data_IF_359566032846
#
_entry.id   IF_359566032846
#
_cell.length_a   1.000
_cell.length_b   1.000
_cell.length_c   1.000
_cell.angle_alpha   90.00
_cell.angle_beta   90.00
_cell.angle_gamma   90.00
#
_symmetry.space_group_name_H-M   'P 1'
#
loop_
_entity.id
_entity.type
_entity.pdbx_description
1 polymer ?
#
# COMPACT_ATOMS: atom_id res chain seq x y z
N UNK A 1 -8.28 37.28 30.49
CA UNK A 1 -8.70 35.72 30.63
C UNK A 1 -9.53 35.74 32.01
N UNK A 2 -10.49 35.44 32.08
CA UNK A 2 -11.26 35.60 33.21
C UNK A 2 -10.98 34.79 34.09
N UNK A 3 -10.93 34.49 35.89
CA UNK A 3 -11.59 33.83 36.41
C UNK A 3 -12.01 32.68 35.92
N UNK A 4 -13.64 32.94 35.70
CA UNK A 4 -14.36 31.79 34.61
C UNK A 4 -13.49 30.77 33.96
N UNK A 5 -12.77 31.29 32.82
CA UNK A 5 -11.95 30.27 32.02
C UNK A 5 -11.21 29.46 32.62
N UNK A 6 -10.52 29.70 33.69
CA UNK A 6 -9.73 29.13 34.53
C UNK A 6 -10.73 27.44 34.89
N UNK A 7 -11.89 27.73 35.60
CA UNK A 7 -12.82 27.01 36.33
C UNK A 7 -13.23 26.64 35.19
N UNK A 8 -13.21 26.81 34.17
CA UNK A 8 -14.25 26.00 32.87
C UNK A 8 -13.26 24.94 31.91
N UNK A 9 -11.78 25.62 32.03
CA UNK A 9 -10.58 24.20 31.71
C UNK A 9 -10.50 23.23 32.95
N UNK A 10 -10.42 23.41 33.66
CA UNK A 10 -10.24 22.62 34.92
C UNK A 10 -11.31 21.78 35.08
N UNK A 11 -12.67 22.20 34.45
CA UNK A 11 -13.54 21.25 34.84
C UNK A 11 -13.72 19.95 33.77
N UNK A 12 -13.30 20.37 32.40
CA UNK A 12 -13.30 19.71 31.24
C UNK A 12 -12.07 18.62 31.14
N UNK A 13 -11.05 19.26 31.67
CA UNK A 13 -9.71 18.74 31.86
C UNK A 13 -10.07 17.13 32.85
N UNK A 14 -10.66 16.99 33.98
CA UNK A 14 -11.21 16.26 35.08
C UNK A 14 -12.18 14.94 34.28
N UNK A 15 -12.87 15.48 33.31
CA UNK A 15 -14.23 15.16 32.76
C UNK A 15 -13.49 14.19 31.78
N UNK A 16 -12.44 14.83 31.16
CA UNK A 16 -11.82 13.67 29.86
C UNK A 16 -11.06 12.64 30.79
N UNK A 17 -10.06 13.24 31.30
CA UNK A 17 -9.28 12.00 32.58
C UNK A 17 -10.04 10.89 33.28
N UNK A 18 -11.50 11.34 33.48
CA UNK A 18 -12.52 10.31 33.80
C UNK A 18 -12.79 9.20 32.81
N UNK A 19 -13.34 9.88 32.22
CA UNK A 19 -13.62 9.15 30.23
C UNK A 19 -12.13 8.29 30.46
N UNK A 20 -11.21 8.82 29.83
CA UNK A 20 -10.00 7.90 30.05
C UNK A 20 -9.69 7.03 30.87
N UNK A 21 -9.74 7.47 32.02
CA UNK A 21 -9.63 6.33 32.97
C UNK A 21 -10.65 5.28 33.32
N UNK A 22 -12.11 5.07 32.62
CA UNK A 22 -13.48 4.52 32.52
C UNK A 22 -12.42 3.56 30.89
N UNK A 23 -12.03 4.04 30.16
CA UNK A 23 -11.96 3.34 28.80
C UNK A 23 -11.10 2.14 29.37
N UNK A 24 -9.54 2.53 30.17
CA UNK A 24 -8.63 1.68 31.00
C UNK A 24 -8.93 0.67 31.81
N UNK A 25 -10.43 0.84 32.01
CA UNK A 25 -10.33 0.18 33.47
C UNK A 25 -11.87 -1.03 32.95
N UNK A 26 -12.87 -0.55 32.49
CA UNK A 26 -13.75 -1.17 31.50
C UNK A 26 -13.75 -2.53 30.99
N UNK A 27 -12.41 -2.92 30.30
CA UNK A 27 -11.94 -4.06 30.06
C UNK A 27 -11.48 -5.07 31.12
N UNK A 28 -10.75 -4.22 32.03
CA UNK A 28 -10.79 -5.50 33.28
C UNK A 28 -11.72 -5.14 34.06
N UNK A 29 -13.20 -4.59 34.62
CA UNK A 29 -14.21 -5.13 35.21
C UNK A 29 -14.48 -6.15 34.43
N UNK A 30 -15.01 -6.22 32.71
CA UNK A 30 -15.37 -6.73 31.94
C UNK A 30 -14.81 -8.66 32.13
N UNK A 31 -13.47 -8.50 32.16
CA UNK A 31 -12.79 -9.75 32.81
C UNK A 31 -12.97 -10.54 33.71
N UNK A 32 -13.14 -9.40 34.48
CA UNK A 32 -13.08 -9.71 35.83
C UNK A 32 -14.41 -10.34 36.23
N UNK A 33 -15.59 -10.04 36.15
CA UNK A 33 -17.14 -10.74 35.88
C UNK A 33 -17.00 -11.88 34.88
N UNK A 34 -16.40 -12.12 34.03
CA UNK A 34 -16.18 -13.54 33.13
C UNK A 34 -15.93 -14.68 33.75
N UNK A 35 -14.77 -14.06 34.67
CA UNK A 35 -14.12 -14.88 35.60
C UNK A 35 -14.57 -15.01 37.28
N UNK A 36 -15.63 -14.06 37.34
CA UNK A 36 -15.81 -14.07 38.89
C UNK A 36 -15.25 -13.96 39.87
N UNK A 37 -14.18 -12.83 39.59
CA UNK A 37 -13.72 -12.52 40.47
C UNK A 37 -14.03 -11.08 40.90
N UNK A 38 -14.50 -10.63 42.75
CA UNK A 38 -14.83 -9.71 42.76
C UNK A 38 -13.65 -8.95 43.09
N UNK A 39 -13.80 -7.52 42.53
CA UNK A 39 -12.37 -6.52 42.56
C UNK A 39 -13.17 -6.01 43.71
N UNK A 40 -12.72 -5.97 44.97
CA UNK A 40 -13.40 -5.64 46.23
C UNK A 40 -12.77 -4.42 46.55
N UNK A 41 -13.66 -2.96 46.57
CA UNK A 41 -13.10 -1.71 46.38
C UNK A 41 -12.39 -1.97 47.70
N UNK A 42 -11.44 -2.27 48.15
CA UNK A 42 -10.66 -2.44 49.89
C UNK A 42 -10.34 -0.73 50.19
N UNK A 43 -10.62 -0.56 51.38
CA UNK A 43 -10.28 1.10 52.21
C UNK A 43 -8.55 1.50 51.86
N UNK A 44 -8.50 1.98 51.15
CA UNK A 44 -6.73 2.53 51.29
C UNK A 44 -6.24 3.17 52.80
N UNK A 45 -5.80 1.78 53.25
CA UNK A 45 -5.35 2.49 54.53
C UNK A 45 -4.06 3.39 53.81
N UNK A 46 -3.62 4.54 54.31
CA UNK A 46 -3.11 5.11 54.28
C UNK A 46 -1.83 4.75 54.81
N UNK A 47 -1.03 3.63 54.01
CA UNK A 47 0.39 3.37 54.37
C UNK A 47 1.28 4.65 54.30
N UNK A 48 2.07 5.17 55.70
CA UNK A 48 2.91 5.86 56.00
C UNK A 48 4.09 5.99 55.06
N UNK A 49 4.30 6.42 54.08
CA UNK A 49 5.56 6.28 53.58
C UNK A 49 6.71 5.95 54.45
N UNK A 50 7.78 4.98 55.09
CA UNK A 50 8.67 4.31 55.40
C UNK A 50 9.57 4.78 54.62
N UNK A 51 10.87 5.71 54.88
CA UNK A 51 12.27 6.13 54.46
C UNK A 51 12.49 4.78 52.97
N UNK A 52 13.19 4.82 51.97
CA UNK A 52 13.64 4.42 51.14
C UNK A 52 14.74 3.39 51.65
N UNK A 53 15.45 4.11 52.44
CA UNK A 53 16.50 3.13 53.10
C UNK A 53 15.93 2.17 54.02
N UNK A 54 14.82 2.36 54.49
CA UNK A 54 14.64 1.40 55.77
C UNK A 54 13.18 0.54 55.18
N UNK A 55 12.79 0.89 53.97
CA UNK A 55 12.08 -0.44 53.17
C UNK A 55 13.02 -1.05 52.44
N UNK A 56 14.34 -1.07 51.54
CA UNK A 56 15.70 -1.69 51.25
C UNK A 56 16.32 -2.62 52.16
N UNK A 57 16.40 -2.13 53.45
CA UNK A 57 16.95 -2.82 54.47
C UNK A 57 15.92 -3.70 55.08
N UNK A 58 14.58 -3.57 55.12
CA UNK A 58 13.25 -4.85 55.59
C UNK A 58 13.04 -5.56 54.02
N UNK A 59 13.40 -5.29 53.34
CA UNK A 59 13.09 -6.55 52.05
C UNK A 59 13.60 -7.76 52.18
N UNK A 60 14.80 -8.36 52.89
CA UNK A 60 15.16 -9.29 52.59
C UNK A 60 14.44 -10.40 53.90
N UNK A 61 13.78 -9.42 54.93
CA UNK A 61 13.23 -10.23 56.09
C UNK A 61 11.65 -10.16 55.77
N UNK A 62 11.00 -9.61 54.97
CA UNK A 62 10.37 -9.30 54.41
C UNK A 62 9.97 -10.51 52.97
N UNK A 63 10.70 -10.82 52.60
CA UNK A 63 11.01 -11.88 51.46
C UNK A 63 10.70 -12.94 51.91
N UNK A 64 12.15 -13.08 53.24
CA UNK A 64 11.93 -14.73 53.85
C UNK A 64 10.87 -14.64 54.85
N UNK A 65 9.72 -13.96 55.19
CA UNK A 65 8.73 -13.96 55.85
C UNK A 65 7.78 -14.39 54.77
N UNK A 66 7.54 -13.61 53.68
CA UNK A 66 6.56 -14.11 52.29
C UNK A 66 6.98 -15.34 52.06
N UNK A 67 8.14 -15.73 51.64
CA UNK A 67 8.36 -17.20 51.26
C UNK A 67 8.32 -18.29 52.36
N UNK A 68 7.89 -18.09 53.80
CA UNK A 68 7.85 -18.97 54.58
C UNK A 68 5.83 -19.11 54.69
N UNK A 69 5.19 -18.27 54.46
CA UNK A 69 4.04 -17.93 54.57
C UNK A 69 3.66 -18.64 53.43
N UNK A 70 4.30 -18.27 51.97
CA UNK A 70 4.12 -19.48 50.72
C UNK A 70 3.89 -20.61 50.58
N UNK A 71 5.25 -21.05 51.76
CA UNK A 71 5.15 -22.53 52.12
C UNK A 71 4.42 -23.23 52.82
N UNK A 72 3.92 -22.47 53.69
CA UNK A 72 2.45 -22.84 54.31
C UNK A 72 1.05 -23.24 53.75
N UNK A 73 0.93 -22.92 52.68
CA UNK A 73 -0.33 -22.27 52.06
C UNK A 73 0.46 -23.18 50.52
N UNK A 74 1.08 -24.01 50.27
CA UNK A 74 1.41 -24.83 48.97
C UNK A 74 0.31 -24.93 47.69
N UNK A 75 -1.32 -25.39 48.08
CA UNK A 75 -1.91 -25.28 47.13
C UNK A 75 -2.29 -24.16 46.04
N UNK A 76 -2.80 -23.34 46.95
CA UNK A 76 -2.80 -22.19 46.56
C UNK A 76 -2.35 -21.23 45.78
N UNK A 77 -0.52 -21.32 46.04
CA UNK A 77 0.44 -20.53 45.53
C UNK A 77 0.50 -20.68 44.23
N UNK A 78 0.38 -22.39 43.96
CA UNK A 78 1.16 -23.44 43.21
C UNK A 78 -0.53 -23.08 41.97
N UNK A 79 -1.71 -22.92 42.73
CA UNK A 79 -2.24 -22.36 41.47
C UNK A 79 -2.24 -21.41 41.23
N UNK A 80 -1.90 -20.21 41.83
CA UNK A 80 -1.80 -18.86 40.84
C UNK A 80 -0.23 -19.23 40.85
N UNK A 81 0.87 -19.48 40.59
CA UNK A 81 2.38 -19.84 39.81
C UNK A 81 1.39 -20.38 38.81
N UNK A 82 0.90 -21.46 38.21
CA UNK A 82 0.39 -22.12 37.51
C UNK A 82 -0.12 -20.94 36.32
N UNK A 83 -1.37 -20.25 37.24
CA UNK A 83 -1.92 -19.24 36.18
C UNK A 83 -1.55 -18.31 35.84
N UNK A 84 -0.43 -17.85 36.38
CA UNK A 84 0.86 -16.78 35.49
C UNK A 84 1.42 -17.26 34.86
N UNK A 85 2.00 -17.93 35.08
CA UNK A 85 2.68 -19.06 34.09
C UNK A 85 2.55 -18.97 32.92
N UNK A 86 0.53 -20.03 32.88
CA UNK A 86 0.03 -20.06 31.86
C UNK A 86 -0.12 -18.57 30.75
N UNK A 87 -0.68 -18.05 31.89
CA UNK A 87 -0.93 -16.59 31.03
C UNK A 87 0.40 -15.79 30.43
N UNK A 88 1.14 -15.73 31.39
CA UNK A 88 2.72 -15.75 30.61
C UNK A 88 2.97 -15.71 29.31
N UNK A 89 2.66 -17.37 29.36
CA UNK A 89 3.36 -18.54 28.33
C UNK A 89 2.05 -17.91 27.00
N UNK A 90 0.67 -17.69 26.95
CA UNK A 90 -0.05 -17.61 26.21
C UNK A 90 0.55 -16.28 25.74
N UNK A 91 0.47 -15.24 26.62
CA UNK A 91 0.96 -14.19 26.07
C UNK A 91 2.06 -13.98 24.66
N UNK A 92 2.84 -14.49 25.31
CA UNK A 92 4.21 -14.92 24.69
C UNK A 92 4.14 -15.29 23.51
N UNK A 93 3.36 -16.79 23.25
CA UNK A 93 3.07 -17.44 22.13
C UNK A 93 2.13 -16.56 21.43
N UNK A 94 1.01 -15.93 21.71
CA UNK A 94 0.32 -14.99 20.71
C UNK A 94 1.17 -13.73 19.68
N UNK A 95 1.87 -13.64 21.19
CA UNK A 95 2.81 -12.38 20.75
C UNK A 95 4.23 -12.99 19.29
N UNK A 96 4.63 -14.14 20.02
CA UNK A 96 5.69 -14.73 18.89
C UNK A 96 5.03 -14.57 17.76
N UNK A 97 3.72 -15.70 17.76
CA UNK A 97 3.28 -15.99 16.29
C UNK A 97 2.71 -14.68 15.84
N UNK A 98 2.23 -13.66 16.59
CA UNK A 98 1.91 -11.93 15.74
C UNK A 98 3.43 -11.90 15.35
N UNK A 99 4.06 -11.57 15.91
CA UNK A 99 5.60 -11.15 14.85
C UNK A 99 5.88 -12.38 14.03
N UNK A 100 5.65 -13.52 14.17
CA UNK A 100 6.50 -14.35 13.11
C UNK A 100 5.50 -13.91 11.81
N UNK A 101 4.02 -14.29 11.94
CA UNK A 101 3.67 -13.67 10.95
C UNK A 101 3.54 -12.01 10.16
N UNK A 102 3.69 -11.59 11.36
CA UNK A 102 4.50 -9.71 10.08
C UNK A 102 5.44 -9.74 9.53
N UNK A 103 6.10 -10.53 10.43
CA UNK A 103 7.60 -10.65 9.49
C UNK A 103 7.47 -11.46 8.22
N UNK A 104 7.21 -12.17 8.21
CA UNK A 104 6.53 -13.37 6.97
C UNK A 104 5.42 -12.75 5.88
N UNK A 105 4.70 -11.70 6.26
CA UNK A 105 4.04 -11.14 5.64
C UNK A 105 4.42 -9.83 4.66
N UNK A 106 5.76 -9.16 5.85
CA UNK A 106 6.42 -8.45 5.05
C UNK A 106 7.35 -9.01 3.99
N UNK A 107 8.04 -9.88 4.01
CA UNK A 107 8.93 -10.89 3.28
C UNK A 107 7.85 -10.82 2.08
N UNK A 108 6.91 -11.49 2.27
CA UNK A 108 6.00 -11.99 0.94
C UNK A 108 5.69 -10.61 0.02
N UNK A 109 5.53 -9.69 0.77
CA UNK A 109 5.52 -8.11 0.41
C UNK A 109 6.50 -8.08 -0.50
N UNK A 110 7.44 -7.68 -0.06
CA UNK A 110 8.94 -7.65 -0.87
C UNK A 110 9.14 -8.53 -1.90
N UNK A 111 8.73 -9.40 -1.82
CA UNK A 111 8.81 -10.60 -2.90
C UNK A 111 8.05 -10.43 -3.80
N UNK A 112 7.12 -9.71 -3.91
CA UNK A 112 5.71 -9.25 -4.98
C UNK A 112 6.17 -7.84 -5.39
N UNK A 113 7.11 -6.86 -4.70
CA UNK A 113 7.51 -5.68 -5.12
C UNK A 113 8.56 -5.76 -6.08
N UNK A 114 8.23 -5.30 -7.55
CA UNK A 114 9.44 -5.54 -8.40
C UNK A 114 10.14 -4.67 -8.14
N UNK A 115 9.72 -3.32 -8.37
CA UNK A 115 10.78 -2.04 -8.16
C UNK A 115 11.10 -1.62 -6.54
N UNK A 116 12.32 -1.47 -6.70
CA UNK A 116 12.78 -1.09 -4.83
C UNK A 116 12.71 0.16 -5.15
N UNK A 117 13.10 1.14 -6.21
CA UNK A 117 12.76 2.46 -5.92
C UNK A 117 11.67 3.04 -6.93
N UNK A 118 10.33 3.98 -6.52
CA UNK A 118 10.13 4.59 -7.44
C UNK A 118 10.74 6.21 -7.29
N UNK A 119 10.48 6.51 -8.36
CA UNK A 119 10.95 8.21 -8.44
C UNK A 119 9.97 8.93 -9.73
N UNK A 120 9.60 10.03 -8.89
CA UNK A 120 8.77 10.98 -9.04
C UNK A 120 9.02 12.37 -9.09
N UNK A 121 8.72 13.22 -9.99
CA UNK A 121 8.93 14.83 -9.84
C UNK A 121 8.48 15.34 -8.70
N UNK A 122 9.64 16.00 -8.08
CA UNK A 122 9.16 17.08 -7.21
C UNK A 122 7.49 18.01 -6.76
N UNK A 123 7.62 18.66 -7.85
CA UNK A 123 6.37 19.47 -7.99
C UNK A 123 5.13 19.26 -9.34
N UNK A 124 4.28 19.26 -9.04
CA UNK A 124 3.18 19.05 -9.90
C UNK A 124 3.38 19.92 -11.22
N UNK A 125 2.61 19.44 -12.01
CA UNK A 125 2.79 20.30 -13.71
C UNK A 125 1.96 21.53 -13.83
N UNK A 126 2.68 22.42 -14.30
CA UNK A 126 2.40 24.06 -14.10
C UNK A 126 3.31 24.63 -15.07
N UNK A 127 2.90 26.11 -14.71
CA UNK A 127 4.15 27.19 -15.42
C UNK A 127 4.67 27.71 -14.24
N UNK A 128 4.76 27.09 -13.02
CA UNK A 128 5.90 27.46 -12.04
C UNK A 128 6.82 26.10 -12.11
N UNK A 129 6.97 25.04 -12.72
CA UNK A 129 7.49 23.61 -12.41
C UNK A 129 8.91 23.80 -12.71
N UNK A 130 9.68 24.52 -11.71
CA UNK A 130 11.13 25.01 -12.19
C UNK A 130 11.70 23.13 -12.06
N UNK A 131 12.79 23.15 -13.23
CA UNK A 131 12.82 21.36 -13.17
C UNK A 131 12.51 20.31 -13.92
N UNK A 132 11.31 20.55 -14.09
CA UNK A 132 10.79 19.18 -14.75
C UNK A 132 10.94 18.80 -16.39
N UNK A 133 10.72 17.64 -16.96
CA UNK A 133 11.29 17.43 -18.18
C UNK A 133 9.69 16.94 -18.47
N UNK A 134 9.28 17.46 -19.98
CA UNK A 134 8.30 16.33 -20.78
C UNK A 134 8.70 15.94 -21.80
N UNK A 135 10.02 16.06 -22.06
CA UNK A 135 10.53 14.82 -22.76
C UNK A 135 11.07 13.66 -22.37
N UNK A 136 10.48 12.41 -22.63
CA UNK A 136 10.54 11.07 -22.07
C UNK A 136 12.08 10.71 -21.97
N UNK A 137 12.36 10.89 -23.59
CA UNK A 137 13.84 10.52 -23.36
C UNK A 137 15.24 11.23 -22.29
N UNK A 138 15.13 12.27 -22.28
CA UNK A 138 15.36 13.12 -21.53
C UNK A 138 15.15 13.06 -20.01
N UNK A 139 14.32 12.69 -19.83
CA UNK A 139 13.70 11.71 -18.33
C UNK A 139 14.36 10.71 -18.23
N UNK A 140 14.33 9.60 -19.44
CA UNK A 140 15.13 8.55 -19.12
C UNK A 140 17.13 8.43 -19.14
N UNK A 141 17.15 9.43 -19.72
CA UNK A 141 18.62 9.37 -19.69
C UNK A 141 19.55 9.83 -18.32
N UNK A 142 18.31 9.81 -17.16
CA UNK A 142 18.19 9.90 -15.61
C UNK A 142 18.94 8.77 -15.20
N UNK A 143 18.31 7.46 -16.02
CA UNK A 143 18.78 6.65 -15.14
C UNK A 143 20.32 5.92 -15.96
N UNK A 144 21.16 6.68 -16.44
CA UNK A 144 22.43 6.26 -16.47
C UNK A 144 23.19 6.83 -15.29
N UNK A 145 23.00 7.95 -14.75
CA UNK A 145 23.15 8.02 -13.04
C UNK A 145 22.89 7.32 -12.25
N UNK A 146 21.59 6.68 -12.51
CA UNK A 146 21.36 5.82 -11.36
C UNK A 146 21.82 4.63 -11.23
N UNK A 147 21.97 3.88 -12.46
CA UNK A 147 22.92 2.70 -13.07
C UNK A 147 24.40 2.68 -12.26
N UNK A 148 25.12 4.19 -11.99
CA UNK A 148 26.27 4.65 -11.84
C UNK A 148 26.57 4.55 -10.27
N UNK A 149 25.23 4.38 -9.71
CA UNK A 149 25.65 4.47 -8.14
C UNK A 149 25.72 2.65 -7.89
N UNK A 150 25.92 2.34 -6.92
CA UNK A 150 26.52 0.65 -6.49
C UNK A 150 24.94 0.33 -6.05
N UNK A 151 23.76 1.05 -5.68
CA UNK A 151 22.58 0.51 -4.63
C UNK A 151 21.93 0.28 -5.79
N UNK A 152 21.80 0.16 -7.34
CA UNK A 152 21.07 0.12 -7.99
C UNK A 152 21.68 -0.71 -9.45
N UNK A 153 21.24 -1.57 -9.72
CA UNK A 153 21.58 -2.32 -10.96
C UNK A 153 20.88 -1.86 -12.25
N UNK A 154 19.36 -1.64 -12.27
CA UNK A 154 18.52 -1.30 -13.13
C UNK A 154 17.91 -0.06 -12.96
N UNK A 155 17.39 0.80 -14.10
CA UNK A 155 16.60 1.67 -14.47
C UNK A 155 15.89 1.71 -15.82
N UNK A 156 14.35 1.65 -15.82
CA UNK A 156 13.81 1.95 -17.07
C UNK A 156 12.31 3.19 -16.57
N UNK A 157 11.84 3.20 -17.56
CA UNK A 157 10.97 4.58 -17.71
C UNK A 157 9.26 3.65 -17.40
N UNK A 158 8.64 4.05 -16.85
CA UNK A 158 7.38 3.58 -16.70
C UNK A 158 6.11 4.54 -16.58
N UNK A 159 5.11 4.65 -17.69
CA UNK A 159 4.33 5.50 -17.15
C UNK A 159 2.73 4.36 -16.70
N UNK A 160 2.32 5.23 -16.18
CA UNK A 160 1.50 4.36 -14.80
C UNK A 160 0.42 5.31 -13.72
N UNK A 161 0.93 5.35 -12.55
CA UNK A 161 0.36 5.91 -11.76
C UNK A 161 1.42 7.74 -11.94
N UNK A 162 0.31 8.52 -11.62
CA UNK A 162 0.54 9.98 -11.48
C UNK A 162 1.83 9.98 -10.34
N UNK A 163 2.71 11.11 -10.10
CA UNK A 163 3.70 11.21 -8.91
C UNK A 163 3.38 11.33 -7.81
N UNK A 164 3.37 10.98 -6.86
CA UNK A 164 2.96 10.80 -5.43
C UNK A 164 3.93 11.84 -4.42
N UNK A 165 3.19 12.67 -3.84
CA UNK A 165 4.20 13.78 -3.24
C UNK A 165 3.53 13.77 -2.15
N UNK A 166 3.94 13.06 -1.28
CA UNK A 166 3.58 12.98 0.36
C UNK A 166 4.81 13.31 1.01
N UNK A 167 4.82 13.30 1.88
CA UNK A 167 5.82 13.39 3.65
C UNK A 167 5.80 11.98 4.01
N UNK A 168 4.35 11.33 3.91
CA UNK A 168 4.70 10.17 4.64
C UNK A 168 3.17 8.94 3.78
N UNK A 169 3.01 8.18 4.03
CA UNK A 169 1.55 6.90 3.75
C UNK A 169 0.52 7.15 4.36
N UNK A 170 0.30 7.95 4.87
CA UNK A 170 -0.74 8.56 5.72
C UNK A 170 -1.77 9.39 5.54
N UNK A 171 -1.10 10.53 4.61
CA UNK A 171 -1.25 11.56 4.08
C UNK A 171 -2.93 11.74 3.18
N UNK A 172 -3.57 12.66 2.92
CA UNK A 172 -4.90 12.65 2.89
C UNK A 172 -4.58 12.63 0.76
N UNK A 173 -3.62 13.93 0.76
CA UNK A 173 -2.64 13.84 -0.31
C UNK A 173 -2.15 12.18 -1.39
N UNK A 174 -2.11 11.10 -0.65
CA UNK A 174 -1.44 9.68 -1.21
C UNK A 174 -2.64 9.33 -1.91
N UNK A 175 -4.11 9.72 -1.60
CA UNK A 175 -5.20 9.22 -2.65
C UNK A 175 -5.14 10.04 -3.70
N UNK A 176 -4.84 11.13 -4.17
CA UNK A 176 -5.21 12.11 -4.85
C UNK A 176 -4.47 11.52 -6.39
N UNK A 177 -3.11 10.89 -6.85
CA UNK A 177 -2.42 10.37 -7.84
C UNK A 177 -3.53 9.14 -8.53
N UNK A 178 -3.72 9.07 -9.27
CA UNK A 178 -4.31 8.39 -10.42
C UNK A 178 -3.79 7.49 -11.37
N UNK A 179 -3.84 6.22 -11.11
CA UNK A 179 -2.81 5.31 -12.53
C UNK A 179 -3.85 5.40 -13.71
N UNK A 180 -3.18 5.07 -14.73
CA UNK A 180 -3.71 4.45 -16.09
C UNK A 180 -5.06 3.26 -15.75
N UNK A 181 -5.98 3.62 -16.57
CA UNK A 181 -6.93 2.62 -15.98
C UNK A 181 -7.67 1.99 -17.55
N UNK A 182 -8.10 0.96 -17.76
CA UNK A 182 -8.38 0.32 -18.59
C UNK A 182 -9.62 -0.05 -18.89
N UNK A 183 -10.33 0.50 -20.43
CA UNK A 183 -12.00 0.69 -20.01
C UNK A 183 -12.38 -0.37 -21.22
N UNK A 184 -11.48 -0.79 -21.92
CA UNK A 184 -11.85 -1.37 -23.14
C UNK A 184 -11.08 -1.77 -23.60
N UNK A 185 -10.90 -3.76 -24.24
CA UNK A 185 -10.02 -4.02 -25.44
C UNK A 185 -11.56 -4.32 -26.54
N UNK A 186 -10.48 -4.73 -27.64
CA UNK A 186 -11.53 -4.98 -28.91
C UNK A 186 -10.44 -6.54 -29.76
N UNK A 187 -10.50 -7.06 -30.24
CA UNK A 187 -9.56 -7.83 -30.93
C UNK A 187 -10.28 -9.09 -32.07
N UNK A 188 -10.08 -9.15 -32.84
CA UNK A 188 -10.15 -10.91 -33.48
C UNK A 188 -10.27 -11.67 -32.50
N UNK A 189 -9.62 -12.17 -31.89
CA UNK A 189 -9.18 -12.76 -30.57
C UNK A 189 -9.95 -12.97 -29.67
N UNK A 190 -10.52 -13.51 -28.71
CA UNK A 190 -11.00 -13.64 -27.78
C UNK A 190 -12.54 -13.23 -27.75
N UNK A 191 -13.23 -13.23 -26.17
CA UNK A 191 -14.29 -12.09 -26.15
C UNK A 191 -14.29 -11.25 -24.94
N UNK A 192 -13.60 -10.34 -25.45
CA UNK A 192 -13.55 -9.02 -24.95
C UNK A 192 -14.44 -8.30 -24.48
N UNK A 193 -15.86 -8.44 -24.88
CA UNK A 193 -17.00 -7.89 -24.13
C UNK A 193 -17.27 -8.48 -22.96
N UNK A 194 -16.79 -9.65 -22.57
CA UNK A 194 -17.03 -10.53 -21.84
C UNK A 194 -16.33 -10.42 -20.07
N UNK A 195 -15.45 -9.35 -20.61
CA UNK A 195 -13.72 -9.18 -19.45
C UNK A 195 -14.60 -7.74 -18.78
N UNK A 196 -14.77 -8.07 -17.34
CA UNK A 196 -14.79 -7.10 -16.73
C UNK A 196 -13.43 -6.16 -16.06
N UNK A 197 -13.35 -5.00 -16.20
CA UNK A 197 -12.16 -4.34 -15.94
C UNK A 197 -12.46 -3.75 -14.41
N UNK A 198 -13.46 -3.98 -13.64
CA UNK A 198 -13.51 -3.95 -12.41
C UNK A 198 -12.28 -4.91 -11.56
N UNK A 199 -12.16 -3.79 -10.42
CA UNK A 199 -11.15 -4.92 -9.84
C UNK A 199 -11.26 -4.19 -8.47
N UNK A 200 -12.41 -4.45 -7.78
CA UNK A 200 -12.87 -3.92 -6.21
C UNK A 200 -11.43 -4.59 -5.31
N UNK A 201 -11.43 -5.75 -5.91
CA UNK A 201 -10.24 -6.21 -4.35
C UNK A 201 -8.93 -5.38 -4.00
N UNK A 202 -8.88 -4.46 -4.90
CA UNK A 202 -7.91 -3.56 -4.87
C UNK A 202 -8.10 -2.54 -3.78
N UNK A 203 -9.58 -2.01 -3.36
CA UNK A 203 -10.19 -1.50 -2.36
C UNK A 203 -10.28 -1.54 -0.94
N UNK A 204 -10.20 -3.07 -1.15
CA UNK A 204 -9.83 -3.99 0.59
C UNK A 204 -8.74 -3.91 0.96
N UNK A 205 -7.80 -3.82 -0.07
CA UNK A 205 -5.89 -4.32 -0.14
C UNK A 205 -5.31 -3.14 0.32
N UNK A 206 -6.21 -1.95 0.27
CA UNK A 206 -5.23 -0.60 0.55
C UNK A 206 -5.97 0.51 0.66
N UNK A 207 -5.52 1.53 0.33
CA UNK A 207 -6.07 3.20 0.37
C UNK A 207 -6.96 2.92 -0.62
N UNK A 208 -8.18 3.50 -0.67
CA UNK A 208 -9.09 3.58 -1.74
C UNK A 208 -8.96 4.48 -2.74
N UNK A 209 -8.02 4.40 -3.27
CA UNK A 209 -7.20 4.63 -4.51
C UNK A 209 -7.97 4.70 -5.76
N UNK A 210 -8.40 3.68 -6.27
CA UNK A 210 -8.57 3.10 -7.79
C UNK A 210 -9.73 1.61 -7.65
N UNK A 211 -10.16 1.51 -8.08
CA UNK A 211 -11.45 0.23 -7.79
C UNK A 211 -11.30 -0.46 -9.54
N UNK A 212 -10.31 -0.01 -10.48
CA UNK A 212 -10.72 -0.85 -11.57
C UNK A 212 -8.50 -1.33 -11.81
N UNK A 213 -8.88 -2.18 -12.78
CA UNK A 213 -7.57 -2.43 -13.45
C UNK A 213 -6.68 -1.60 -14.09
N UNK A 214 -5.57 -1.48 -13.73
CA UNK A 214 -4.53 -0.48 -13.76
C UNK A 214 -3.48 -0.81 -15.19
N UNK A 215 -2.99 0.15 -16.00
CA UNK A 215 -2.60 0.03 -16.74
C UNK A 215 -1.14 0.17 -16.59
N UNK A 216 0.27 -0.41 -16.88
CA UNK A 216 1.41 0.13 -17.26
C UNK A 216 2.10 0.05 -18.61
N UNK A 217 3.22 0.90 -18.76
CA UNK A 217 3.32 1.53 -20.05
C UNK A 217 4.78 0.93 -19.67
N UNK A 218 5.86 -0.11 -19.99
CA UNK A 218 7.39 0.12 -19.94
C UNK A 218 8.42 0.53 -20.74
N UNK A 219 9.07 1.25 -20.93
CA UNK A 219 10.33 1.79 -21.51
C UNK A 219 11.18 0.73 -21.53
N UNK A 220 11.88 0.88 -22.33
CA UNK A 220 13.56 0.03 -22.74
C UNK A 220 13.70 -0.79 -21.74
N UNK A 221 14.42 -0.02 -21.13
CA UNK A 221 15.18 -0.49 -19.60
C UNK A 221 14.15 -1.42 -18.69
N UNK A 222 13.02 -2.28 -19.03
CA UNK A 222 11.97 -2.67 -17.90
C UNK A 222 12.25 -4.06 -18.31
N UNK A 223 12.37 -4.44 -19.57
CA UNK A 223 12.00 -5.37 -20.43
C UNK A 223 13.64 -6.85 -20.24
N UNK A 224 14.38 -6.20 -20.09
CA UNK A 224 15.73 -6.77 -20.00
C UNK A 224 16.42 -6.88 -18.85
N UNK A 225 17.32 -6.92 -18.42
CA UNK A 225 18.18 -6.79 -17.19
C UNK A 225 17.54 -7.44 -15.36
N UNK A 226 17.78 -6.89 -14.61
CA UNK A 226 17.40 -7.43 -13.27
C UNK A 226 15.88 -7.10 -13.36
N UNK A 227 15.22 -6.00 -14.11
CA UNK A 227 13.65 -5.87 -14.03
C UNK A 227 13.18 -6.59 -14.59
N UNK A 228 13.94 -7.11 -15.42
CA UNK A 228 12.95 -7.87 -16.34
C UNK A 228 13.28 -9.54 -16.03
N UNK A 229 14.14 -9.96 -15.17
CA UNK A 229 14.37 -11.22 -14.58
C UNK A 229 12.90 -10.93 -13.19
N UNK A 230 12.99 -10.22 -12.37
CA UNK A 230 11.82 -9.43 -11.19
C UNK A 230 10.31 -9.75 -12.02
N UNK A 231 9.82 -9.18 -13.50
CA UNK A 231 9.07 -8.98 -13.61
C UNK A 231 8.99 -10.60 -13.99
N UNK A 232 9.40 -11.40 -15.00
CA UNK A 232 9.51 -13.02 -14.91
C UNK A 232 8.98 -14.04 -13.57
N UNK A 233 9.91 -13.61 -12.65
CA UNK A 233 10.19 -14.65 -11.65
C UNK A 233 9.10 -14.14 -10.89
N UNK A 234 9.19 -14.80 -9.56
CA UNK A 234 8.69 -14.43 -7.63
C UNK A 234 9.69 -15.57 -7.20
N UNK A 235 10.62 -15.24 -6.47
CA UNK A 235 11.59 -15.81 -5.85
C UNK A 235 12.22 -16.87 -6.68
N UNK A 236 11.71 -18.25 -6.03
CA UNK A 236 12.20 -19.41 -6.82
C UNK A 236 11.39 -19.78 -8.33
N UNK A 237 10.17 -19.47 -8.17
CA UNK A 237 8.70 -20.00 -9.10
C UNK A 237 9.02 -18.60 -10.18
N UNK A 238 8.47 -19.48 -11.50
CA UNK A 238 7.83 -18.60 -12.36
C UNK A 238 6.48 -17.61 -12.11
N UNK A 239 6.48 -16.38 -12.60
CA UNK A 239 5.72 -15.45 -11.87
C UNK A 239 4.59 -15.98 -13.37
N UNK A 240 5.33 -15.96 -15.01
CA UNK A 240 4.61 -16.23 -16.17
C UNK A 240 3.90 -17.73 -15.83
N UNK A 241 2.95 -17.68 -16.14
CA UNK A 241 1.80 -19.31 -16.29
C UNK A 241 1.77 -19.74 -17.95
N UNK A 242 1.40 -18.60 -18.59
CA UNK A 242 1.89 -19.51 -20.37
C UNK A 242 2.88 -17.78 -20.93
N UNK A 243 3.62 -18.58 -22.20
CA UNK A 243 4.40 -18.06 -22.54
C UNK A 243 5.95 -17.48 -21.72
N UNK A 244 6.48 -16.14 -22.72
CA UNK A 244 7.53 -16.24 -21.45
C UNK A 244 7.85 -14.67 -22.03
N UNK A 245 8.20 -14.23 -20.75
CA UNK A 245 8.27 -12.86 -20.62
C UNK A 245 9.63 -12.31 -22.14
N UNK A 246 9.59 -11.36 -22.98
CA UNK A 246 10.00 -11.11 -24.22
C UNK A 246 11.78 -10.84 -23.69
N UNK A 247 12.57 -11.46 -24.35
CA UNK A 247 14.07 -11.26 -23.89
C UNK A 247 14.45 -10.04 -24.04
N UNK A 248 14.16 -8.72 -24.64
CA UNK A 248 14.54 -7.49 -24.86
C UNK A 248 13.50 -6.75 -25.03
N UNK A 249 14.15 -4.78 -24.74
CA UNK A 249 13.15 -4.38 -25.23
C UNK A 249 12.91 -3.99 -26.56
N UNK A 250 13.82 -4.29 -27.91
CA UNK A 250 13.50 -4.49 -29.22
C UNK A 250 12.65 -5.53 -29.20
N UNK A 251 12.27 -6.80 -29.17
CA UNK A 251 11.80 -7.96 -29.20
C UNK A 251 10.65 -7.35 -28.48
N UNK A 252 10.47 -6.84 -27.64
CA UNK A 252 8.60 -6.12 -26.91
C UNK A 252 8.20 -5.40 -28.04
N UNK A 253 8.90 -4.06 -28.30
CA UNK A 253 8.58 -3.43 -29.27
C UNK A 253 8.46 -3.80 -30.66
N UNK A 254 9.22 -4.85 -31.16
CA UNK A 254 8.66 -5.33 -32.36
C UNK A 254 7.57 -5.87 -32.06
N UNK A 255 7.43 -6.21 -31.53
CA UNK A 255 6.05 -7.73 -31.36
C UNK A 255 5.06 -7.16 -31.13
N UNK A 256 5.06 -5.87 -30.02
CA UNK A 256 4.10 -4.41 -29.57
C UNK A 256 3.71 -5.74 -28.22
N UNK A 257 4.44 -5.96 -27.67
CA UNK A 257 4.25 -6.91 -26.79
C UNK A 257 3.06 -6.72 -25.43
N UNK A 258 2.59 -7.18 -24.79
CA UNK A 258 1.64 -6.51 -23.95
C UNK A 258 1.05 -8.25 -22.75
N UNK A 259 1.45 -8.16 -21.53
CA UNK A 259 1.17 -9.43 -20.51
C UNK A 259 0.17 -8.91 -19.83
N UNK A 260 -0.76 -10.21 -19.86
CA UNK A 260 -2.06 -10.07 -19.20
C UNK A 260 -1.99 -10.26 -18.18
N UNK A 261 -2.83 -10.20 -16.76
CA UNK A 261 -3.39 -10.65 -16.06
C UNK A 261 -3.87 -12.24 -16.12
N UNK A 262 -3.73 -13.32 -15.43
CA UNK A 262 -4.11 -14.50 -15.52
C UNK A 262 -6.11 -14.44 -15.48
N UNK A 263 -6.43 -13.58 -14.96
CA UNK A 263 -8.21 -13.80 -14.92
C UNK A 263 -8.41 -12.82 -15.84
N UNK A 264 -7.68 -12.14 -16.58
CA UNK A 264 -8.19 -11.17 -17.72
C UNK A 264 -8.38 -12.36 -18.80
N UNK A 265 -7.27 -12.87 -18.93
CA UNK A 265 -6.38 -13.29 -20.39
C UNK A 265 -7.25 -14.76 -20.18
N UNK A 266 -7.92 -15.22 -18.69
CA UNK A 266 -9.25 -16.29 -18.86
C UNK A 266 -10.27 -16.14 -19.08
N UNK A 267 -10.78 -14.61 -18.97
CA UNK A 267 -11.64 -14.27 -18.90
C UNK A 267 -12.63 -13.90 -20.78
N UNK A 268 -11.28 -13.35 -20.95
CA UNK A 268 -10.99 -12.80 -22.69
C UNK A 268 -11.24 -14.24 -23.31
N UNK A 269 -10.70 -15.25 -22.53
CA UNK A 269 -10.77 -16.39 -23.35
C UNK A 269 -9.28 -16.25 -24.18
N UNK A 270 -8.48 -15.78 -24.39
CA UNK A 270 -7.28 -15.53 -25.11
C UNK A 270 -5.86 -15.91 -24.60
N UNK A 271 -4.68 -16.35 -25.44
CA UNK A 271 -3.54 -17.10 -25.19
C UNK A 271 -2.52 -16.48 -25.68
N UNK A 272 -1.28 -17.22 -25.82
CA UNK A 272 -0.03 -16.32 -26.44
C UNK A 272 -0.32 -16.75 -27.42
N UNK A 273 0.24 -15.25 -28.30
CA UNK A 273 0.45 -14.82 -29.62
C UNK A 273 -0.94 -14.65 -30.29
N UNK A 274 -1.79 -14.57 -29.25
CA UNK A 274 -3.25 -13.70 -29.56
C UNK A 274 -3.36 -12.50 -29.46
N UNK A 275 -4.29 -11.55 -30.64
CA UNK A 275 -3.77 -10.29 -30.54
C UNK A 275 -5.12 -9.29 -30.72
N UNK A 276 -4.74 -8.39 -29.94
CA UNK A 276 -5.58 -7.01 -29.58
C UNK A 276 -5.52 -5.94 -30.77
N UNK A 277 -7.01 -5.88 -31.19
CA UNK A 277 -6.99 -4.52 -32.32
C UNK A 277 -6.65 -3.05 -31.78
N UNK A 278 -7.55 -3.26 -30.28
CA UNK A 278 -7.58 -1.57 -29.93
C UNK A 278 -7.43 -1.57 -28.47
N UNK A 279 -6.73 -1.49 -27.41
CA UNK A 279 -6.81 -0.86 -26.06
C UNK A 279 -7.09 0.13 -25.70
N UNK A 280 -8.19 0.63 -24.99
CA UNK A 280 -8.66 1.82 -24.96
C UNK A 280 -8.58 2.14 -23.11
N UNK A 281 -7.51 2.88 -22.78
CA UNK A 281 -7.80 3.21 -21.49
C UNK A 281 -7.78 4.64 -20.85
N UNK A 282 -7.70 5.31 -19.75
CA UNK A 282 -7.90 6.59 -19.12
C UNK A 282 -6.24 6.77 -18.74
N UNK A 283 -6.13 8.01 -18.47
CA UNK A 283 -5.82 8.85 -18.25
C UNK A 283 -6.30 10.74 -17.22
N UNK A 284 -5.33 10.73 -16.50
CA UNK A 284 -5.74 11.89 -15.83
C UNK A 284 -5.44 12.79 -15.94
N UNK A 285 -5.53 14.18 -16.27
CA UNK A 285 -5.53 15.73 -16.79
C UNK A 285 -5.48 16.35 -15.14
N UNK A 286 -6.55 16.24 -14.74
CA UNK A 286 -6.88 17.27 -13.10
C UNK A 286 -7.82 16.69 -12.25
N UNK A 287 -7.84 17.26 -11.01
CA UNK A 287 -8.81 16.54 -9.99
C UNK A 287 -9.26 18.01 -9.43
N UNK A 288 -10.14 17.62 -8.49
CA UNK A 288 -11.11 18.54 -7.49
C UNK A 288 -11.41 18.03 -6.32
N UNK A 289 -11.06 18.28 -5.05
CA UNK A 289 -11.46 18.03 -3.78
C UNK A 289 -12.73 18.04 -3.72
N UNK A 290 -13.90 17.35 -2.91
CA UNK A 290 -15.46 17.98 -2.86
C UNK A 290 -16.13 19.12 -2.35
N UNK A 291 -14.73 19.80 -1.89
CA UNK A 291 -15.34 21.19 -1.49
C UNK A 291 -15.72 22.46 -2.79
N UNK A 292 -14.98 21.95 -4.07
CA UNK A 292 -14.79 22.74 -4.99
C UNK A 292 -15.36 21.66 -6.58
N UNK A 293 -16.15 20.87 -5.76
CA UNK A 293 -16.64 19.92 -7.34
C UNK A 293 -18.01 20.78 -7.94
N UNK A 294 -18.49 21.86 -7.25
CA UNK A 294 -19.56 22.43 -7.20
C UNK A 294 -19.05 23.75 -8.20
N UNK A 295 -17.83 24.14 -8.38
CA UNK A 295 -17.13 24.62 -9.78
C UNK A 295 -17.15 24.02 -10.77
N UNK A 296 -17.15 23.13 -11.13
CA UNK A 296 -16.55 22.22 -12.15
C UNK A 296 -15.70 22.08 -12.64
N UNK A 297 -14.88 21.58 -14.06
CA UNK A 297 -13.56 21.56 -14.11
C UNK A 297 -13.85 22.30 -15.50
N UNK A 298 -13.03 23.73 -15.31
CA UNK A 298 -12.70 25.10 -16.57
C UNK A 298 -12.24 24.36 -17.88
N UNK A 299 -11.60 23.39 -18.22
CA UNK A 299 -11.49 23.04 -19.25
C UNK A 299 -11.42 21.23 -18.96
N UNK A 300 -12.37 20.48 -18.92
CA UNK A 300 -11.64 19.27 -18.66
C UNK A 300 -12.63 18.25 -20.59
N UNK A 301 -11.13 17.92 -20.84
CA UNK A 301 -11.11 17.45 -22.23
C UNK A 301 -12.05 15.98 -22.28
N UNK A 302 -11.95 15.25 -21.12
CA UNK A 302 -12.81 14.01 -21.20
C UNK A 302 -14.04 13.67 -20.32
N UNK A 303 -13.73 12.96 -19.73
CA UNK A 303 -15.59 12.64 -18.75
C UNK A 303 -15.09 13.03 -17.05
N UNK A 304 -15.78 13.59 -16.42
CA UNK A 304 -15.85 13.71 -14.97
C UNK A 304 -16.23 12.48 -14.33
N UNK A 305 -14.91 12.03 -13.48
CA UNK A 305 -15.64 10.71 -13.10
C UNK A 305 -15.43 11.30 -11.40
N UNK A 306 -16.76 10.55 -10.31
CA UNK A 306 -16.46 11.29 -9.30
C UNK A 306 -16.45 10.10 -8.59
N UNK A 307 -15.02 9.76 -7.63
CA UNK A 307 -14.92 8.59 -6.86
C UNK A 307 -15.38 9.10 -5.36
N UNK A 308 -16.16 8.44 -4.15
CA UNK A 308 -17.47 9.06 -3.89
C UNK A 308 -16.29 8.44 -2.58
N UNK A 309 -15.44 7.34 -2.89
CA UNK A 309 -15.35 6.78 -1.19
C UNK A 309 -13.62 7.40 -1.53
N UNK A 310 -13.05 8.15 -1.82
CA UNK A 310 -11.98 9.09 -1.87
C UNK A 310 -12.26 10.50 -1.64
N UNK A 311 -13.75 10.92 -2.23
CA UNK A 311 -14.25 12.17 -2.40
C UNK A 311 -13.56 13.39 -3.32
N UNK A 312 -12.92 12.81 -3.90
CA UNK A 312 -12.83 13.34 -5.29
C UNK A 312 -12.89 13.15 -6.66
N UNK A 313 -12.97 14.65 -7.18
CA UNK A 313 -13.46 14.22 -8.90
C UNK A 313 -12.22 14.65 -9.57
N UNK A 314 -12.27 13.92 -10.65
CA UNK A 314 -11.16 13.86 -11.81
C UNK A 314 -11.31 13.62 -12.93
N UNK A 315 -11.09 14.31 -14.19
CA UNK A 315 -11.20 14.64 -15.17
C UNK A 315 -10.18 13.80 -16.15
N UNK A 316 -10.81 12.67 -16.53
CA UNK A 316 -10.40 11.60 -17.33
C UNK A 316 -10.63 11.30 -18.67
N UNK A 317 -9.70 11.17 -19.49
CA UNK A 317 -9.78 11.44 -21.07
C UNK A 317 -8.86 10.18 -21.46
N UNK A 318 -9.48 9.84 -22.98
CA UNK A 318 -9.44 8.15 -23.20
C UNK A 318 -8.36 8.29 -24.53
N UNK A 319 -7.61 7.33 -23.98
CA UNK A 319 -6.03 7.02 -24.46
C UNK A 319 -6.41 5.91 -25.50
N UNK A 320 -6.38 5.70 -26.94
CA UNK A 320 -6.12 4.41 -27.06
C UNK A 320 -4.93 4.22 -28.28
N UNK A 321 -4.42 2.55 -28.00
CA UNK A 321 -2.96 1.79 -28.33
C UNK A 321 -3.61 1.02 -29.23
N UNK A 322 -2.76 0.40 -30.31
CA UNK A 322 -3.78 -0.39 -31.41
C UNK A 322 -2.44 -1.55 -31.79
N UNK A 323 -3.01 -2.63 -32.46
CA UNK A 323 -2.55 -3.65 -32.90
C UNK A 323 -1.25 -4.37 -31.66
N UNK A 324 -1.92 -5.42 -30.88
CA UNK A 324 -1.36 -5.53 -29.34
C UNK A 324 -0.98 -7.12 -29.22
N UNK A 325 0.02 -7.83 -29.20
CA UNK A 325 0.33 -9.24 -29.30
C UNK A 325 0.57 -9.77 -27.55
N UNK A 326 -0.46 -10.51 -27.34
CA UNK A 326 -0.07 -11.34 -26.37
C UNK A 326 1.09 -11.84 -26.29
N UNK A 327 2.21 -11.66 -25.30
CA UNK A 327 3.23 -12.28 -25.30
C UNK A 327 3.67 -12.97 -23.93
N UNK A 328 2.27 -13.18 -22.77
CA UNK A 328 2.72 -14.03 -21.54
C UNK A 328 1.35 -13.24 -20.74
N UNK A 329 1.22 -14.75 -20.49
CA UNK A 329 0.34 -14.46 -18.96
C UNK A 329 0.77 -14.68 -17.59
N UNK A 330 0.26 -14.00 -16.58
CA UNK A 330 1.12 -13.82 -15.68
C UNK A 330 0.20 -14.46 -14.42
N UNK A 331 0.61 -15.03 -13.24
CA UNK A 331 -0.11 -15.15 -12.21
C UNK A 331 -0.19 -13.80 -11.43
N UNK A 332 -1.24 -13.67 -11.26
CA UNK A 332 -1.68 -12.33 -10.18
C UNK A 332 -1.33 -12.88 -8.75
N UNK A 333 -0.50 -11.72 -8.35
CA UNK A 333 0.12 -11.47 -7.21
C UNK A 333 -1.02 -10.93 -6.01
N UNK A 334 0.03 -11.13 -4.44
CA UNK A 334 -0.98 -10.71 -3.72
C UNK A 334 -1.06 -9.10 -3.46
N UNK A 335 -1.77 -8.62 -2.76
CA UNK A 335 -1.53 -7.30 -2.39
C UNK A 335 -0.05 -6.70 -1.71
N UNK A 336 0.22 -6.26 -2.70
CA UNK A 336 1.82 -5.64 -2.40
C UNK A 336 2.20 -4.51 -1.73
N UNK A 337 2.89 -3.51 -2.11
CA UNK A 337 2.67 -1.68 -2.14
C UNK A 337 1.30 -1.34 -2.98
N UNK A 338 0.66 -0.96 -2.47
CA UNK A 338 -0.39 0.35 -2.70
C UNK A 338 -0.09 1.53 -3.60
N UNK A 339 1.29 2.02 -3.19
CA UNK A 339 2.28 3.12 -4.59
C UNK A 339 2.02 2.72 -6.07
N UNK A 340 2.54 1.31 -5.91
CA UNK A 340 2.19 1.11 -7.38
C UNK A 340 1.19 0.16 -8.27
N UNK A 341 0.02 -0.41 -7.10
CA UNK A 341 -1.12 -0.80 -7.40
C UNK A 341 -0.91 -2.32 -7.71
N UNK A 342 -1.71 -2.52 -7.95
CA UNK A 342 -2.29 -4.28 -8.37
C UNK A 342 -2.13 -4.76 -9.80
N UNK A 343 -1.40 -6.10 -9.42
CA UNK A 343 -2.05 -6.73 -10.87
C UNK A 343 -1.87 -5.50 -12.13
N UNK A 344 -1.27 -4.65 -12.94
CA UNK A 344 -1.42 -4.17 -13.85
C UNK A 344 -1.65 -5.14 -15.33
N UNK A 345 -2.02 -4.61 -16.53
CA UNK A 345 -1.40 -5.21 -17.50
C UNK A 345 -0.39 -4.10 -17.59
N UNK A 346 0.38 -4.70 -18.27
CA UNK A 346 2.47 -4.57 -18.79
C UNK A 346 2.24 -4.44 -20.38
N UNK A 347 2.48 -3.32 -20.82
CA UNK A 347 2.78 -3.03 -22.28
C UNK A 347 3.66 -2.67 -22.25
N UNK A 348 4.29 -2.57 -23.58
CA UNK A 348 5.64 -2.39 -24.26
C UNK A 348 4.97 -0.36 -24.31
N UNK A 349 5.70 0.70 -24.29
CA UNK A 349 5.33 2.28 -24.26
C UNK A 349 5.99 2.22 -25.98
N UNK A 350 6.70 1.22 -26.86
CA UNK A 350 6.53 1.22 -27.98
C UNK A 350 5.34 1.07 -29.05
N UNK A 351 4.35 1.38 -28.34
CA UNK A 351 3.31 1.71 -28.91
C UNK A 351 2.57 2.66 -28.80
N UNK A 352 2.90 3.62 -27.78
CA UNK A 352 2.26 5.00 -28.34
C UNK A 352 3.19 5.67 -28.91
N UNK A 353 2.69 7.12 -29.68
CA UNK A 353 3.10 7.78 -30.20
C UNK A 353 3.87 8.62 -29.34
N UNK A 354 4.74 9.60 -30.19
CA UNK A 354 5.61 10.63 -29.36
C UNK A 354 4.64 11.60 -28.85
N UNK A 355 3.24 12.04 -29.38
CA UNK A 355 2.73 12.76 -29.21
C UNK A 355 1.59 12.25 -27.42
N UNK A 356 1.42 10.89 -27.86
CA UNK A 356 0.90 10.26 -26.37
C UNK A 356 1.98 10.22 -25.32
N UNK A 357 3.01 10.05 -25.83
CA UNK A 357 4.32 10.00 -24.55
C UNK A 357 4.46 11.43 -23.62
N UNK A 358 4.39 12.51 -24.81
CA UNK A 358 4.01 14.11 -24.00
C UNK A 358 3.44 14.56 -23.22
N UNK A 359 1.77 13.73 -23.98
CA UNK A 359 0.86 13.96 -22.86
C UNK A 359 0.91 13.34 -21.85
N UNK A 360 1.25 11.95 -21.93
CA UNK A 360 1.57 11.48 -20.51
C UNK A 360 2.39 11.95 -19.51
N UNK A 361 3.60 12.49 -19.93
CA UNK A 361 4.70 13.34 -18.83
C UNK A 361 4.08 14.47 -18.81
N UNK A 362 3.41 15.13 -19.91
CA UNK A 362 2.66 16.48 -19.06
C UNK A 362 1.97 16.35 -18.39
N UNK A 363 1.12 15.38 -18.18
CA UNK A 363 0.01 15.11 -17.10
C UNK A 363 0.54 14.16 -15.59
N UNK A 364 2.14 13.92 -15.65
CA UNK A 364 2.71 13.61 -14.70
C UNK A 364 1.86 12.28 -14.51
N UNK A 365 1.85 10.91 -15.43
CA UNK A 365 2.13 9.48 -15.21
C UNK A 365 3.33 8.69 -15.96
N UNK A 366 4.21 9.76 -16.13
CA UNK A 366 5.56 9.02 -15.80
C UNK A 366 6.74 9.13 -14.57
N UNK A 367 6.89 7.88 -14.48
CA UNK A 367 8.15 8.06 -13.10
C UNK A 367 9.15 6.45 -13.70
N UNK A 368 10.02 7.32 -13.28
CA UNK A 368 11.71 6.02 -13.12
C UNK A 368 11.34 4.93 -12.35
N UNK A 369 11.33 3.36 -12.43
CA UNK A 369 11.37 2.09 -11.68
C UNK A 369 12.80 2.23 -12.18
N UNK A 370 13.09 1.34 -10.20
CA UNK A 370 14.79 1.16 -10.31
C UNK A 370 14.74 -0.25 -9.57
N UNK A 371 15.92 -0.79 -9.91
CA UNK A 371 16.12 -2.22 -9.64
C UNK A 371 17.88 -2.27 -8.52
#
# INVERSE_FOLDING_TARGET
MSILDILRFDRESRRTFRIIWAIFILPFELLAELFGIEIGRGKQEKMEKLPLKTRLISLPDNLMMAGKSAWRSRERVLAVFAGVFLASLVISTVLAYGVGLSQAFLQYSLQEEIFDAKIDFADDPGIDAEGRTNDSLLWESMCVEFVEMEEFSDCGLVFGRQGVRVDGFFDEDFIIPQPLNVIAATGPTGDWENVSWDYPEALESGPPINGDRTLRLYGDGIWDGELGERHSTRGLDSRIIYGSWPVSAEDAAINRSIVLPSEIASSAGVGVNDTISSLTFTYVTDYLSYLNIGDGFDDCQGEEDFNAQSQYAYCRVNMTVYNLTVAAVYQEGGAGNPTLLFNPLMVSDAVLSDEQKLILMDNDHGFLGLA
#
